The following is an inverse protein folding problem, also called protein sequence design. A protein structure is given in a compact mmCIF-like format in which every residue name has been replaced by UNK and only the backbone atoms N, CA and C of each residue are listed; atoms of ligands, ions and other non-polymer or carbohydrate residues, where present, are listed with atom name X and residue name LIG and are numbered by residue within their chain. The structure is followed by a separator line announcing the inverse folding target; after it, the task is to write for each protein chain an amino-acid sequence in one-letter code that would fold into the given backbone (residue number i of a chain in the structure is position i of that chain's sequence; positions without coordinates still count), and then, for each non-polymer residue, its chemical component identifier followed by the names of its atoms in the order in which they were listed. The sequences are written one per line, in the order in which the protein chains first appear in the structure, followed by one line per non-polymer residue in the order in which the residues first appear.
data_IF_406826341303
#
_entry.id   IF_406826341303
#
_cell.length_a   1.000
_cell.length_b   1.000
_cell.length_c   1.000
_cell.angle_alpha   90.00
_cell.angle_beta   90.00
_cell.angle_gamma   90.00
#
_symmetry.space_group_name_H-M   'P 1'
#
loop_
_entity.id
_entity.type
_entity.pdbx_description
1 polymer ?
#
# COMPACT_ATOMS: atom_id res chain seq x y z
N UNK A 1 -12.57 -15.01 -10.36
CA UNK A 1 -11.41 -14.25 -9.14
C UNK A 1 -12.28 -14.05 -8.35
N UNK A 2 -11.64 -13.65 -7.15
CA UNK A 2 -12.14 -13.40 -5.63
C UNK A 2 -11.27 -12.15 -5.31
N UNK A 3 -12.29 -10.89 -4.85
CA UNK A 3 -10.60 -9.90 -4.65
C UNK A 3 -10.74 -9.73 -3.10
N UNK A 4 -9.87 -9.71 -2.37
CA UNK A 4 -9.56 -9.15 -1.05
C UNK A 4 -9.90 -7.51 -0.81
N UNK A 5 -10.46 -6.80 -0.05
CA UNK A 5 -10.74 -5.65 -0.54
C UNK A 5 -9.90 -5.11 1.40
N UNK A 6 -9.52 -4.12 1.63
CA UNK A 6 -8.90 -3.47 2.89
C UNK A 6 -9.41 -2.26 2.54
N UNK A 7 -10.48 -1.13 3.41
CA UNK A 7 -10.73 -0.39 3.26
C UNK A 7 -10.77 0.61 4.52
N UNK A 8 -10.30 -0.07 5.23
CA UNK A 8 -9.68 0.81 6.78
C UNK A 8 -11.34 1.54 7.46
N UNK A 9 -12.25 0.46 6.77
CA UNK A 9 -13.85 1.08 7.53
C UNK A 9 -13.87 0.89 8.98
N UNK A 10 -13.48 -0.50 9.40
CA UNK A 10 -13.09 -0.97 10.83
C UNK A 10 -12.22 -1.25 11.38
N UNK A 11 -12.17 -2.41 12.43
CA UNK A 11 -10.55 -2.23 13.27
C UNK A 11 -10.55 -3.77 13.13
N UNK A 12 -11.17 -4.32 12.22
CA UNK A 12 -10.84 -5.47 11.78
C UNK A 12 -10.09 -6.01 10.06
N UNK A 13 -9.20 -5.80 10.04
CA UNK A 13 -8.33 -5.83 8.90
C UNK A 13 -8.32 -6.85 8.18
N UNK A 14 -8.60 -6.86 6.90
CA UNK A 14 -8.71 -8.04 5.92
C UNK A 14 -7.56 -9.02 5.70
N UNK A 15 -6.26 -8.63 5.68
CA UNK A 15 -5.08 -8.76 5.79
C UNK A 15 -4.38 -8.09 7.40
N UNK A 16 -2.96 -9.19 7.53
CA UNK A 16 -2.34 -8.87 8.77
C UNK A 16 -1.43 -7.47 7.79
N UNK A 17 -1.52 -6.36 9.02
CA UNK A 17 -0.89 -5.49 8.99
C UNK A 17 0.28 -4.89 10.04
N UNK A 18 1.23 -4.91 9.35
CA UNK A 18 2.39 -4.27 11.00
C UNK A 18 2.73 -2.77 10.55
N UNK A 19 1.97 -1.83 11.35
CA UNK A 19 1.97 -0.24 11.03
C UNK A 19 3.53 0.51 10.97
N UNK A 20 4.72 -0.61 11.32
CA UNK A 20 5.83 0.16 11.18
C UNK A 20 6.37 0.05 12.95
N UNK A 21 7.46 0.68 13.01
CA UNK A 21 8.18 1.02 14.55
C UNK A 21 7.73 2.17 14.90
N UNK A 22 7.82 1.91 16.71
CA UNK A 22 7.37 3.72 17.48
C UNK A 22 8.26 4.88 16.71
N UNK A 23 7.02 5.28 16.78
CA UNK A 23 7.64 7.01 16.59
C UNK A 23 7.91 6.86 15.03
N UNK A 24 7.47 5.50 13.91
CA UNK A 24 7.17 5.99 12.56
C UNK A 24 6.32 5.05 12.35
N UNK A 25 5.16 4.85 13.41
CA UNK A 25 4.13 4.16 13.10
C UNK A 25 3.11 5.04 11.76
N UNK A 26 2.50 3.66 10.78
CA UNK A 26 1.30 4.56 10.37
C UNK A 26 -0.04 3.88 10.88
N UNK A 27 -1.18 4.80 10.88
CA UNK A 27 -2.36 4.87 11.19
C UNK A 27 -3.84 5.02 10.64
N UNK A 28 -4.40 4.25 11.07
CA UNK A 28 -6.18 4.90 10.59
C UNK A 28 -6.31 6.22 11.20
N UNK A 29 -6.53 6.91 9.87
CA UNK A 29 -6.76 8.28 9.92
C UNK A 29 -8.22 8.82 9.38
N UNK A 30 -9.02 9.88 10.52
CA UNK A 30 -10.08 10.26 9.30
C UNK A 30 -10.04 11.55 8.68
N UNK A 31 -8.81 12.30 8.79
CA UNK A 31 -8.00 13.51 7.60
C UNK A 31 -8.05 13.35 6.04
N UNK A 32 -7.78 12.05 5.84
CA UNK A 32 -8.40 12.11 4.34
C UNK A 32 -9.05 10.50 4.45
N UNK A 33 -9.92 10.44 3.26
CA UNK A 33 -10.51 9.08 2.39
C UNK A 33 -10.40 9.21 1.56
N UNK A 34 -10.52 7.89 0.37
CA UNK A 34 -10.82 7.77 -0.66
C UNK A 34 -12.36 7.24 -0.90
N UNK A 35 -12.53 6.50 0.01
CA UNK A 35 -14.09 6.37 0.07
C UNK A 35 -14.56 6.04 1.49
N UNK A 36 -15.47 6.37 2.39
CA UNK A 36 -15.96 6.05 3.48
C UNK A 36 -15.21 7.13 4.15
N UNK A 37 -15.35 6.60 5.69
CA UNK A 37 -14.65 7.50 6.84
C UNK A 37 -13.00 7.74 6.80
N UNK A 38 -12.42 6.66 6.41
CA UNK A 38 -11.09 5.88 7.40
C UNK A 38 -9.69 5.59 5.93
N UNK A 39 -8.92 6.36 6.07
CA UNK A 39 -7.75 5.66 5.67
C UNK A 39 -6.59 5.12 6.20
N UNK A 40 -5.50 4.85 5.54
CA UNK A 40 -4.10 4.43 6.12
C UNK A 40 -3.32 5.79 6.22
N UNK A 41 -2.92 6.40 7.04
CA UNK A 41 -2.31 7.70 7.15
C UNK A 41 -0.58 6.88 7.11
N UNK A 42 0.41 8.06 7.03
CA UNK A 42 1.90 7.92 7.10
C UNK A 42 1.66 8.67 8.69
N UNK A 43 3.16 9.02 9.35
CA UNK A 43 2.99 9.91 10.62
C UNK A 43 3.49 11.24 9.65
N UNK A 44 3.09 12.46 10.58
CA UNK A 44 3.50 13.64 10.05
C UNK A 44 5.15 14.22 10.20
N UNK A 45 5.53 14.25 9.19
CA UNK A 45 7.43 14.57 8.72
C UNK A 45 7.80 15.44 8.91
N UNK A 46 7.06 16.72 8.95
CA UNK A 46 7.16 18.17 9.47
C UNK A 46 8.54 18.19 10.51
N UNK A 47 9.62 18.74 10.34
CA UNK A 47 10.52 18.92 10.69
C UNK A 47 11.53 17.87 10.93
N UNK A 48 11.59 16.41 10.42
CA UNK A 48 11.77 15.24 10.57
C UNK A 48 12.88 15.56 9.06
N UNK A 49 13.77 15.04 9.03
CA UNK A 49 14.69 14.89 7.40
C UNK A 49 15.29 13.49 7.60
N UNK A 50 15.53 12.68 6.35
CA UNK A 50 16.50 12.10 5.76
C UNK A 50 15.68 10.64 6.61
N UNK A 51 14.32 10.24 6.84
CA UNK A 51 13.55 8.82 7.20
C UNK A 51 12.84 8.51 6.60
N UNK A 52 12.97 7.10 6.44
CA UNK A 52 11.99 5.94 5.80
C UNK A 52 10.60 5.62 7.28
N UNK A 53 9.35 5.97 6.46
CA UNK A 53 8.15 5.16 7.32
C UNK A 53 7.76 4.09 6.61
N UNK A 54 7.96 2.80 7.36
CA UNK A 54 7.37 1.79 6.38
C UNK A 54 6.12 0.15 7.28
N UNK A 55 5.03 0.79 6.23
CA UNK A 55 4.01 0.24 6.58
C UNK A 55 4.42 -1.17 5.74
N UNK A 56 4.66 -2.49 6.53
CA UNK A 56 4.26 -4.29 5.87
C UNK A 56 3.03 -4.76 5.81
N UNK A 57 2.45 -4.76 4.56
CA UNK A 57 1.47 -5.95 4.65
C UNK A 57 1.77 -7.44 4.16
N UNK A 58 1.44 -8.01 5.28
CA UNK A 58 1.21 -9.88 4.67
C UNK A 58 -0.02 -9.65 3.27
N UNK A 59 0.30 -10.19 2.31
CA UNK A 59 0.21 -10.73 1.13
C UNK A 59 -0.90 -12.07 1.47
N UNK A 60 -2.11 -11.46 0.92
CA UNK A 60 -2.61 -13.29 0.66
C UNK A 60 -2.57 -14.31 0.29
N UNK A 61 -2.53 -15.05 0.79
CA UNK A 61 -2.53 -16.64 -0.01
C UNK A 61 -2.76 -16.47 -1.45
N UNK A 62 -1.87 -17.38 -2.78
CA UNK A 62 -2.45 -17.21 -3.63
C UNK A 62 -3.08 -15.89 -4.56
N UNK A 63 -2.77 -14.65 -3.89
CA UNK A 63 -2.89 -12.97 -4.55
C UNK A 63 -1.86 -13.28 -6.05
N UNK A 64 -2.60 -12.82 -7.04
CA UNK A 64 -1.38 -12.58 -8.30
C UNK A 64 -1.22 -11.02 -8.09
N UNK A 65 -2.35 -10.08 -8.35
CA UNK A 65 -2.16 -8.68 -8.32
C UNK A 65 -2.55 -8.23 -6.98
N UNK A 66 -2.08 -6.90 -7.03
CA UNK A 66 -2.34 -5.69 -6.00
C UNK A 66 -2.91 -4.66 -6.78
N UNK A 67 -3.83 -3.48 -6.28
CA UNK A 67 -4.30 -2.40 -6.66
C UNK A 67 -4.32 -1.41 -5.04
N UNK A 68 -3.87 -0.44 -5.27
CA UNK A 68 -4.06 0.81 -3.97
C UNK A 68 -4.49 2.15 -4.71
N UNK A 69 -5.69 2.80 -3.46
CA UNK A 69 -5.61 4.23 -3.71
C UNK A 69 -4.14 4.88 -2.78
N UNK A 70 -3.48 5.75 -3.66
CA UNK A 70 -2.81 6.74 -2.46
C UNK A 70 -2.99 8.06 -2.65
N UNK A 71 -2.65 9.07 -2.00
CA UNK A 71 -2.81 10.57 -1.85
C UNK A 71 -1.95 11.11 -1.18
N UNK A 72 -0.78 11.99 -2.08
CA UNK A 72 0.11 12.74 -1.23
C UNK A 72 0.02 14.07 -0.91
N UNK A 73 0.53 14.91 0.09
CA UNK A 73 0.41 16.00 0.31
C UNK A 73 1.89 16.58 1.45
N UNK A 74 2.80 16.52 -0.16
CA UNK A 74 4.64 16.60 1.08
C UNK A 74 4.83 17.72 -0.53
N UNK A 75 6.23 18.04 0.01
CA UNK A 75 7.28 18.14 -1.32
C UNK A 75 7.37 17.13 -2.38
N UNK A 76 7.69 17.74 -3.76
CA UNK A 76 8.14 17.02 -4.56
C UNK A 76 9.39 15.80 -4.68
N UNK A 77 10.28 16.35 -3.37
CA UNK A 77 11.54 15.19 -3.17
C UNK A 77 10.98 14.03 -2.48
N UNK A 78 9.60 14.25 -1.05
CA UNK A 78 9.35 13.26 -0.84
C UNK A 78 8.45 12.19 -1.53
N UNK A 79 8.52 10.72 -0.99
CA UNK A 79 8.05 9.53 -2.12
C UNK A 79 7.21 9.06 -1.13
N UNK A 80 5.98 8.52 -1.80
CA UNK A 80 5.25 7.69 -1.15
C UNK A 80 5.61 6.94 -2.21
N UNK A 81 6.16 5.24 -1.62
CA UNK A 81 7.08 4.32 -2.64
C UNK A 81 6.23 3.01 -1.93
N UNK A 82 6.18 1.60 -3.26
CA UNK A 82 5.72 0.73 -2.66
C UNK A 82 6.06 -0.09 -3.33
N UNK A 83 6.96 -1.35 -2.78
CA UNK A 83 7.77 -2.69 -3.05
C UNK A 83 6.92 -4.12 -2.98
N UNK A 84 7.35 -4.84 -3.44
CA UNK A 84 7.14 -5.99 -3.16
C UNK A 84 8.32 -7.11 -2.99
N UNK A 85 7.63 -7.31 -1.90
CA UNK A 85 8.40 -9.08 -1.43
C UNK A 85 10.27 -8.03 -0.80
N UNK A 86 11.24 -8.15 -1.52
CA UNK A 86 12.60 -8.25 -1.22
C UNK A 86 13.11 -6.93 -2.48
N UNK A 87 12.00 -6.80 -3.14
CA UNK A 87 12.57 -5.41 -4.13
C UNK A 87 13.11 -4.10 -3.66
N UNK A 88 14.17 -4.20 -4.03
CA UNK A 88 14.67 -2.67 -4.09
C UNK A 88 14.19 -1.67 -5.30
N UNK A 89 13.50 -2.00 -6.06
CA UNK A 89 12.60 -0.91 -6.92
C UNK A 89 11.28 -1.47 -6.54
N UNK A 90 10.63 0.46 -6.65
CA UNK A 90 9.31 -0.15 -6.22
C UNK A 90 8.46 0.06 -7.38
N UNK A 91 7.34 -0.44 -7.38
CA UNK A 91 6.34 -0.71 -8.03
C UNK A 91 5.51 0.15 -8.45
N UNK A 92 5.49 1.33 -7.44
CA UNK A 92 4.50 2.25 -7.42
C UNK A 92 5.13 3.53 -6.45
N UNK A 93 5.25 4.72 -7.57
CA UNK A 93 5.70 5.90 -6.65
C UNK A 93 4.86 7.21 -6.77
N UNK A 94 4.79 8.04 -6.07
CA UNK A 94 3.92 9.11 -6.13
C UNK A 94 4.83 10.42 -5.23
N UNK A 95 4.75 11.60 -5.35
CA UNK A 95 5.96 12.44 -4.32
C UNK A 95 5.47 13.84 -5.31
N UNK A 96 5.23 15.06 -4.24
CA UNK A 96 4.77 16.19 -4.12
C UNK A 96 3.11 16.39 -3.59
N UNK A 97 2.08 17.74 -4.42
CA UNK A 97 0.58 17.35 -4.01
C UNK A 97 0.25 16.39 -4.76
N UNK A 98 -0.73 15.69 -4.80
CA UNK A 98 -1.22 14.48 -5.98
C UNK A 98 -2.55 14.48 -5.30
N UNK A 99 -3.66 14.74 -5.58
CA UNK A 99 -5.32 13.78 -5.89
C UNK A 99 -5.51 12.29 -5.27
N UNK A 100 -6.31 11.45 -4.84
CA UNK A 100 -6.71 10.15 -4.93
C UNK A 100 -6.50 9.54 -6.33
N UNK A 101 -5.65 8.79 -6.44
CA UNK A 101 -5.30 8.03 -7.62
C UNK A 101 -5.38 6.62 -7.33
N UNK A 102 -5.33 5.78 -7.93
CA UNK A 102 -5.57 4.33 -8.34
C UNK A 102 -4.15 3.61 -9.22
N UNK A 103 -3.12 3.02 -8.01
CA UNK A 103 -2.20 2.45 -8.37
C UNK A 103 -2.42 1.62 -9.80
N UNK A 104 -1.48 0.96 -10.81
CA UNK A 104 -1.69 0.48 -12.10
C UNK A 104 -1.68 -1.05 -11.04
N UNK A 105 -1.88 -2.50 -11.82
CA UNK A 105 -1.67 -3.80 -11.40
C UNK A 105 -0.45 -3.94 -11.38
N UNK A 106 -0.02 -4.16 -9.67
CA UNK A 106 1.51 -4.51 -9.16
C UNK A 106 1.34 -5.95 -9.14
N UNK A 107 2.23 -6.79 -9.43
CA UNK A 107 2.56 -8.07 -9.51
C UNK A 107 2.84 -8.63 -8.31
N UNK A 108 2.27 -9.14 -7.71
CA UNK A 108 2.55 -9.71 -6.22
C UNK A 108 3.09 -11.31 -6.20
N UNK A 109 2.58 -12.36 -7.52
CA UNK A 109 2.79 -13.36 -7.65
C UNK A 109 3.91 -14.33 -6.99
N UNK A 110 3.98 -15.18 -5.77
CA UNK A 110 4.58 -16.10 -5.18
C UNK A 110 5.20 -15.11 -3.97
N UNK A 111 4.78 -14.09 -3.82
CA UNK A 111 5.11 -13.00 -3.06
C UNK A 111 4.36 -13.04 -1.44
N UNK A 112 5.38 -12.70 -0.36
CA UNK A 112 4.51 -12.66 0.66
C UNK A 112 4.27 -11.42 1.44
N UNK A 113 4.96 -10.18 1.11
CA UNK A 113 5.00 -9.00 1.74
C UNK A 113 4.96 -7.96 0.23
N UNK A 114 4.07 -6.95 0.93
CA UNK A 114 4.22 -5.92 0.70
C UNK A 114 4.32 -4.90 1.42
N UNK A 115 5.33 -3.93 0.97
CA UNK A 115 6.27 -2.47 1.82
C UNK A 115 5.44 -1.29 0.91
N UNK A 116 4.47 -0.44 2.06
CA UNK A 116 4.39 0.90 1.21
C UNK A 116 5.41 2.07 2.71
N UNK A 117 6.20 3.02 1.87
CA UNK A 117 7.00 3.27 2.62
C UNK A 117 6.87 4.77 2.18
N UNK A 118 6.78 5.77 3.25
CA UNK A 118 6.79 7.34 2.71
C UNK A 118 8.38 7.47 3.42
N UNK A 119 9.34 8.27 2.30
CA UNK A 119 10.54 8.86 2.30
C UNK A 119 10.24 9.85 2.53
N UNK A 120 11.18 10.69 3.76
CA UNK A 120 11.38 12.37 3.75
C UNK A 120 12.85 12.39 3.43
N UNK A 121 12.90 13.25 2.19
CA UNK A 121 14.26 13.47 1.92
C UNK A 121 15.05 14.42 2.83
N UNK A 122 15.94 14.93 2.04
CA UNK A 122 17.13 16.49 3.47
C UNK A 122 16.57 17.46 2.93
N UNK A 123 15.62 17.43 2.28
CA UNK A 123 15.24 18.90 2.07
C UNK A 123 14.43 19.88 2.84
N UNK A 124 13.37 20.84 2.62
CA UNK A 124 12.26 21.39 3.70
C UNK A 124 11.23 20.95 3.70
N UNK A 125 10.17 21.15 4.72
CA UNK A 125 9.10 20.87 4.34
C UNK A 125 7.99 21.75 3.67
N UNK A 126 7.05 21.04 3.24
CA UNK A 126 6.26 21.11 1.94
C UNK A 126 5.07 20.54 1.81
N UNK A 127 4.14 21.59 1.66
CA UNK A 127 2.21 20.92 1.83
C UNK A 127 2.51 20.13 3.58
N UNK A 128 1.55 19.36 3.69
CA UNK A 128 1.18 18.68 5.06
C UNK A 128 2.01 18.07 5.47
N UNK A 129 3.45 17.52 4.75
CA UNK A 129 4.17 16.52 4.93
C UNK A 129 3.17 14.89 5.80
N UNK A 130 2.05 14.84 4.55
CA UNK A 130 1.75 13.72 4.92
C UNK A 130 1.57 12.63 3.48
N UNK A 131 1.22 11.45 3.50
CA UNK A 131 0.76 10.35 2.65
C UNK A 131 -0.50 9.83 3.23
N UNK A 132 -1.34 9.55 2.44
CA UNK A 132 -2.27 8.22 2.90
C UNK A 132 -2.34 7.30 1.73
N UNK A 133 -2.81 6.33 2.75
CA UNK A 133 -3.00 4.71 1.22
C UNK A 133 -4.44 4.38 1.81
N UNK A 134 -5.70 3.60 0.83
CA UNK A 134 -6.78 3.22 1.00
C UNK A 134 -6.78 2.40 -0.27
N UNK A 135 -8.28 1.50 0.15
CA UNK A 135 -8.41 1.10 -0.78
C UNK A 135 -7.94 -0.46 -1.24
N UNK A 136 -7.04 -0.82 -1.26
CA UNK A 136 -6.29 -2.10 -1.18
C UNK A 136 -6.92 -3.26 -1.50
N UNK A 137 -6.59 -3.63 -2.73
CA UNK A 137 -7.41 -4.90 -3.25
C UNK A 137 -6.27 -5.68 -4.02
N UNK A 138 -6.27 -6.75 -3.46
CA UNK A 138 -5.56 -8.48 -3.58
C UNK A 138 -6.65 -8.75 -4.42
N UNK A 139 -6.33 -9.22 -5.67
CA UNK A 139 -7.07 -10.42 -6.82
C UNK A 139 -6.42 -11.76 -6.56
N UNK A 140 -7.25 -12.79 -6.02
CA UNK A 140 -7.06 -13.78 -6.22
C UNK A 140 -7.41 -14.52 -7.39
N UNK A 141 -6.81 -15.39 -8.50
CA UNK A 141 -7.08 -15.65 -9.44
C UNK A 141 -8.13 -17.30 -8.64
N UNK A 142 -9.30 -17.25 -9.17
CA UNK A 142 -9.91 -18.47 -9.21
C UNK A 142 -9.43 -19.94 -9.69
N UNK A 143 -8.37 -20.88 -9.29
CA UNK A 143 -8.50 -21.59 -9.70
C UNK A 143 -9.59 -22.51 -10.66
N UNK A 144 -9.20 -22.24 -11.93
CA UNK A 144 -9.91 -23.09 -12.94
C UNK A 144 -9.66 -24.91 -12.68
N UNK A 145 -10.55 -25.46 -12.32
CA UNK A 145 -10.24 -27.17 -12.22
C UNK A 145 -10.18 -27.62 -13.30
N UNK A 146 -9.23 -27.54 -13.89
CA UNK A 146 -8.55 -28.10 -15.08
C UNK A 146 -8.78 -29.78 -15.07
N UNK A 147 -9.99 -29.91 -14.77
CA UNK A 147 -10.14 -31.33 -15.03
C UNK A 147 -10.31 -31.53 -16.56
N UNK A 148 -9.47 -31.66 -16.96
CA UNK A 148 -9.57 -32.19 -18.84
C UNK A 148 -9.82 -33.33 -18.44
N UNK A 149 -10.36 -34.04 -19.69
CA UNK A 149 -10.19 -35.73 -20.09
C UNK A 149 -9.43 -36.22 -19.58
N UNK A 150 -9.08 -36.82 -18.78
CA UNK A 150 -7.70 -38.26 -18.71
C UNK A 150 -7.83 -38.88 -19.90
N UNK A 151 -7.17 -38.88 -21.07
CA UNK A 151 -7.36 -39.64 -22.30
C UNK A 151 -6.88 -41.43 -21.15
N UNK A 152 -8.13 -42.54 -21.70
CA UNK A 152 -7.90 -43.64 -21.40
C UNK A 152 -7.00 -44.10 -22.80
N UNK A 153 -5.82 -44.55 -22.72
CA UNK A 153 -5.28 -45.33 -23.03
C UNK A 153 -4.29 -46.57 -22.70
#
# INVERSE_FOLDING_TARGET
MADIVEDFEDSNYAFPINFGASGKTWFRSTTESQSGNYSLQAPNTSGINNQDFTCTITIPPGATSVRLWGMTDCETADNLMVFVGSSSSSSFTRSGFTPWAQSPAIDVTGQTQLRIVYRKDVSQDAGRNLVWVDNIVFTIPTKVNGWGPVPLF
#
